data_IF_628737366711
#
_entry.id   IF_628737366711
#
_cell.length_a   1.000
_cell.length_b   1.000
_cell.length_c   1.000
_cell.angle_alpha   90.00
_cell.angle_beta   90.00
_cell.angle_gamma   90.00
#
_symmetry.space_group_name_H-M   'P 1'
#
loop_
_entity.id
_entity.type
_entity.pdbx_description
1 polymer ?
#
# COMPACT_ATOMS: atom_id res chain seq x y z
N UNK A 1 -10.66 -22.25 9.17
CA UNK A 1 -8.97 -22.22 8.38
C UNK A 1 -8.47 -20.94 8.18
N UNK A 2 -6.96 -20.98 9.19
CA UNK A 2 -6.36 -19.55 8.83
C UNK A 2 -5.65 -19.98 8.00
N UNK A 3 -4.96 -18.60 7.43
CA UNK A 3 -4.18 -18.13 6.33
C UNK A 3 -2.38 -18.80 6.84
N UNK A 4 -1.88 -19.23 6.64
CA UNK A 4 -0.28 -19.83 7.03
C UNK A 4 0.08 -18.35 7.13
N UNK A 5 1.11 -18.02 8.14
CA UNK A 5 1.81 -16.67 8.53
C UNK A 5 2.57 -16.40 7.48
N UNK A 6 3.10 -17.17 6.46
CA UNK A 6 4.29 -16.99 5.32
C UNK A 6 3.41 -16.58 4.18
N UNK A 7 2.14 -16.33 4.31
CA UNK A 7 1.50 -16.50 2.95
C UNK A 7 0.62 -14.93 3.06
N UNK A 8 1.11 -14.11 4.25
CA UNK A 8 0.01 -12.87 4.16
C UNK A 8 1.11 -12.28 4.24
N UNK A 9 0.94 -10.86 4.12
CA UNK A 9 1.42 -9.13 4.47
C UNK A 9 0.59 -8.33 5.14
N UNK A 10 1.36 -7.69 5.95
CA UNK A 10 0.71 -6.83 6.85
C UNK A 10 0.68 -5.46 6.27
N UNK A 11 -0.20 -4.53 6.03
CA UNK A 11 -0.64 -2.91 5.95
C UNK A 11 -1.80 -2.73 6.77
N UNK A 12 -0.97 -1.17 6.72
CA UNK A 12 -2.07 -0.49 7.78
C UNK A 12 -3.46 -0.14 6.82
N UNK A 13 -4.64 -0.22 7.76
CA UNK A 13 -5.92 0.20 7.30
C UNK A 13 -5.82 1.31 6.92
N UNK A 14 -5.17 2.26 7.29
CA UNK A 14 -5.25 3.86 7.57
C UNK A 14 -4.77 4.07 5.77
N UNK A 15 -4.61 3.16 5.18
CA UNK A 15 -4.34 3.74 3.33
C UNK A 15 -5.27 3.68 2.64
N UNK A 16 -6.41 3.21 2.88
CA UNK A 16 -7.61 3.41 2.39
C UNK A 16 -8.15 4.98 2.41
N UNK A 17 -7.90 5.96 3.14
CA UNK A 17 -7.79 6.98 4.33
C UNK A 17 -7.23 8.48 2.74
N UNK A 18 -6.51 7.99 2.16
CA UNK A 18 -5.53 8.36 1.17
C UNK A 18 -5.81 8.61 -0.18
N UNK A 19 -6.95 7.99 -0.79
CA UNK A 19 -7.56 8.42 -1.96
C UNK A 19 -6.95 7.65 -3.06
N UNK A 20 -5.81 7.29 -2.73
CA UNK A 20 -4.91 6.42 -3.82
C UNK A 20 -5.62 5.60 -5.02
N UNK A 21 -5.23 6.11 -6.19
CA UNK A 21 -5.47 5.19 -7.53
C UNK A 21 -5.25 3.93 -7.24
N UNK A 22 -6.16 3.07 -8.32
CA UNK A 22 -5.92 1.81 -8.03
C UNK A 22 -4.68 1.10 -8.89
N UNK A 23 -3.67 1.25 -9.54
CA UNK A 23 -2.31 1.17 -9.73
C UNK A 23 -1.30 1.56 -8.70
N UNK A 24 -1.73 2.66 -7.86
CA UNK A 24 -0.61 3.44 -6.61
C UNK A 24 -0.89 2.50 -5.29
N UNK A 25 -2.42 2.21 -5.09
CA UNK A 25 -2.71 0.99 -3.91
C UNK A 25 -1.70 -0.41 -4.04
N UNK A 26 -1.96 -0.82 -5.73
CA UNK A 26 -1.73 -1.59 -6.11
C UNK A 26 0.15 -1.93 -5.60
N UNK A 27 0.90 -1.16 -6.01
CA UNK A 27 2.40 -0.51 -5.79
C UNK A 27 2.60 -0.25 -4.75
N UNK A 28 1.88 0.31 -3.61
CA UNK A 28 2.23 0.00 -2.16
C UNK A 28 2.24 -1.01 -1.67
N UNK A 29 1.15 -2.32 -2.04
CA UNK A 29 1.01 -2.99 -1.44
C UNK A 29 1.72 -3.96 -1.21
N UNK A 30 2.77 -4.01 -2.64
CA UNK A 30 3.63 -4.98 -3.53
C UNK A 30 4.72 -4.84 -2.72
N UNK A 31 4.97 -3.49 -2.68
CA UNK A 31 6.30 -2.95 -2.05
C UNK A 31 6.47 -3.66 -0.46
N UNK A 32 4.94 -2.91 0.36
CA UNK A 32 5.04 -3.66 1.64
C UNK A 32 5.36 -5.10 1.92
N UNK A 33 4.75 -5.75 0.78
CA UNK A 33 4.43 -7.29 0.79
C UNK A 33 6.24 -7.53 1.13
N UNK A 34 6.86 -7.08 -0.27
CA UNK A 34 8.58 -7.30 -0.25
C UNK A 34 9.16 -6.50 1.02
N UNK A 35 8.93 -5.75 1.43
CA UNK A 35 9.52 -5.19 2.52
C UNK A 35 9.06 -6.35 3.60
N UNK A 36 8.14 -6.48 3.87
CA UNK A 36 7.84 -7.12 5.05
C UNK A 36 8.20 -6.76 6.64
N UNK A 37 8.94 -7.20 7.40
CA UNK A 37 8.96 -6.61 8.77
C UNK A 37 10.86 -6.10 8.44
N UNK A 38 11.13 -6.10 7.58
CA UNK A 38 12.65 -5.57 7.45
C UNK A 38 12.79 -4.16 7.17
N UNK A 39 10.86 -3.69 6.32
CA UNK A 39 10.23 -1.95 5.90
C UNK A 39 11.47 -2.05 4.94
N UNK A 40 12.44 -2.41 4.26
CA UNK A 40 12.74 -2.04 2.93
C UNK A 40 12.91 -3.27 2.04
N UNK A 41 13.03 -2.62 0.83
CA UNK A 41 13.06 -3.83 -0.32
C UNK A 41 13.51 -3.53 -1.72
N UNK A 42 13.86 -3.69 -2.75
CA UNK A 42 14.76 -3.51 -3.76
C UNK A 42 14.09 -3.84 -4.98
N UNK A 43 13.14 -4.29 -5.09
CA UNK A 43 12.73 -4.81 -6.53
C UNK A 43 12.44 -4.13 -8.06
N UNK A 44 12.96 -4.98 -8.84
CA UNK A 44 13.16 -4.03 -10.07
C UNK A 44 11.98 -3.59 -10.79
N UNK A 45 11.82 -2.57 -11.59
CA UNK A 45 10.73 -1.71 -11.65
C UNK A 45 9.93 -2.85 -12.75
N UNK A 46 10.38 -3.59 -13.62
CA UNK A 46 10.23 -4.67 -14.58
C UNK A 46 9.22 -5.16 -13.46
N UNK A 47 9.69 -5.96 -12.77
CA UNK A 47 9.01 -6.97 -11.45
C UNK A 47 8.10 -5.91 -10.85
N UNK A 48 8.18 -4.76 -10.66
CA UNK A 48 6.82 -4.23 -9.50
C UNK A 48 6.01 -4.21 -11.13
N UNK A 49 5.78 -3.75 -12.37
CA UNK A 49 5.09 -3.65 -13.07
C UNK A 49 4.30 -4.62 -13.53
N UNK A 50 4.82 -6.14 -13.56
CA UNK A 50 4.54 -7.35 -14.12
C UNK A 50 3.72 -7.70 -12.22
N UNK A 51 4.10 -7.60 -11.17
CA UNK A 51 2.88 -8.09 -10.24
C UNK A 51 2.19 -7.42 -9.89
N UNK A 52 1.79 -5.81 -10.59
CA UNK A 52 0.81 -5.19 -10.37
C UNK A 52 0.33 -4.97 -11.29
N UNK A 53 0.61 -5.64 -12.60
CA UNK A 53 -0.35 -5.65 -13.79
C UNK A 53 -0.61 -4.63 -14.53
N UNK A 54 0.90 -3.50 -14.16
CA UNK A 54 0.31 -2.18 -15.48
C UNK A 54 1.85 -2.35 -15.91
N UNK A 55 1.94 -0.87 -16.83
CA UNK A 55 2.95 -0.58 -17.52
C UNK A 55 4.07 -0.26 -16.96
N UNK A 56 5.56 -0.69 -16.94
CA UNK A 56 6.50 0.02 -16.72
C UNK A 56 6.46 1.29 -15.97
N UNK A 57 6.20 1.97 -16.90
CA UNK A 57 6.23 3.48 -17.37
C UNK A 57 4.56 4.28 -16.09
N UNK A 58 3.34 3.33 -15.93
CA UNK A 58 2.88 3.16 -15.07
C UNK A 58 2.76 2.95 -13.68
N UNK A 59 3.99 2.09 -13.26
CA UNK A 59 4.66 1.81 -12.12
C UNK A 59 5.53 2.89 -11.77
N UNK A 60 6.10 3.30 -12.63
CA UNK A 60 7.18 4.27 -12.56
C UNK A 60 6.83 5.58 -12.00
N UNK A 61 5.59 5.85 -12.28
CA UNK A 61 4.77 7.39 -11.78
C UNK A 61 3.90 7.12 -10.25
N UNK A 62 3.10 5.80 -10.41
CA UNK A 62 3.11 5.56 -9.42
C UNK A 62 4.04 5.16 -8.07
N UNK A 63 5.45 4.95 -8.34
CA UNK A 63 6.35 5.18 -7.44
C UNK A 63 6.93 6.57 -6.82
N UNK A 64 6.71 7.36 -7.99
CA UNK A 64 7.02 8.49 -7.53
C UNK A 64 6.14 9.60 -7.01
N UNK A 65 4.59 9.28 -7.40
CA UNK A 65 3.60 9.68 -6.36
C UNK A 65 4.07 9.44 -5.33
N UNK A 66 4.11 8.00 -4.51
CA UNK A 66 4.07 7.24 -3.24
C UNK A 66 4.93 8.38 -2.72
N UNK A 67 6.22 8.38 -3.26
CA UNK A 67 7.16 9.41 -2.79
C UNK A 67 7.04 10.74 -2.05
N UNK A 68 6.19 11.27 -3.11
CA UNK A 68 6.55 12.58 -3.02
C UNK A 68 5.20 13.17 -2.10
N UNK A 69 4.16 11.77 -2.12
CA UNK A 69 3.19 12.27 -0.67
C UNK A 69 3.67 11.48 0.18
N UNK A 70 4.82 11.22 0.70
CA UNK A 70 5.46 10.98 1.85
C UNK A 70 5.39 9.18 2.12
N UNK A 71 4.51 8.57 1.64
CA UNK A 71 4.37 7.08 1.45
C UNK A 71 5.56 5.89 1.96
N UNK A 72 6.82 6.52 1.04
CA UNK A 72 7.94 5.66 0.63
C UNK A 72 8.71 6.19 0.16
N UNK A 73 10.29 6.35 0.83
CA UNK A 73 11.72 7.03 0.60
C UNK A 73 12.34 5.49 -0.42
N UNK A 74 12.74 6.29 -1.60
CA UNK A 74 13.26 5.74 -2.69
C UNK A 74 14.50 6.57 -2.68
N UNK A 75 15.72 5.64 -2.39
CA UNK A 75 16.75 5.63 -2.64
C UNK A 75 17.64 4.96 -3.93
N UNK A 76 18.53 5.91 -4.40
CA UNK A 76 19.63 4.73 -5.30
C UNK A 76 20.28 3.44 -5.06
N UNK A 77 20.71 2.97 -5.53
CA UNK A 77 21.62 2.10 -4.80
C UNK A 77 22.56 1.42 -5.56
N UNK A 78 23.68 1.04 -5.27
CA UNK A 78 24.66 0.85 -5.91
C UNK A 78 25.91 -0.38 -5.50
N UNK A 79 25.98 -1.00 -6.39
CA UNK A 79 27.22 -2.36 -6.01
C UNK A 79 28.77 -1.51 -6.42
N UNK A 80 29.24 -1.76 -5.50
CA UNK A 80 30.36 -1.99 -5.84
C UNK A 80 32.01 -2.96 -6.40
N UNK A 81 32.24 -2.24 -7.56
CA UNK A 81 32.63 -3.57 -8.34
C UNK A 81 34.40 -3.57 -8.25
N UNK A 82 34.68 -5.06 -8.38
CA UNK A 82 36.10 -5.49 -8.21
C UNK A 82 37.48 -4.70 -8.40
N UNK A 83 37.02 -3.39 -9.30
CA UNK A 83 37.91 -2.17 -10.24
C UNK A 83 37.93 -1.42 -9.85
N UNK A 84 37.28 -1.03 -8.53
CA UNK A 84 36.75 0.13 -8.04
C UNK A 84 35.69 1.21 -8.41
N UNK A 85 35.00 0.50 -9.56
CA UNK A 85 33.93 1.09 -9.95
C UNK A 85 33.00 0.92 -9.10
N UNK A 86 31.47 1.69 -9.57
CA UNK A 86 30.57 1.63 -9.03
C UNK A 86 29.01 1.30 -10.27
N UNK A 87 28.00 0.35 -9.70
CA UNK A 87 27.13 -0.05 -11.17
C UNK A 87 26.30 0.54 -10.04
N UNK A 88 25.06 1.37 -10.56
CA UNK A 88 23.31 1.18 -10.30
C UNK A 88 22.65 -0.02 -10.60
N UNK A 89 22.39 -0.60 -9.29
CA UNK A 89 21.46 -1.47 -8.99
C UNK A 89 19.88 -1.19 -9.09
N UNK A 90 19.30 -1.82 -8.58
CA UNK A 90 18.02 -1.51 -8.43
C UNK A 90 17.29 -0.49 -7.10
N UNK A 91 16.77 0.62 -7.30
CA UNK A 91 16.51 1.33 -6.19
C UNK A 91 16.04 0.14 -5.20
N UNK A 92 16.46 1.24 -3.96
CA UNK A 92 15.74 0.49 -2.46
C UNK A 92 14.87 1.37 -2.10
N UNK A 93 13.90 0.69 -1.98
CA UNK A 93 11.91 1.62 -1.06
C UNK A 93 12.17 0.98 0.25
N UNK A 94 12.16 2.10 0.70
CA UNK A 94 11.38 2.34 2.77
C UNK A 94 10.25 2.49 2.77
N UNK A 95 9.53 1.65 3.72
CA UNK A 95 7.99 1.62 3.70
C UNK A 95 8.31 2.58 5.08
N UNK A 96 7.44 3.57 4.67
CA UNK A 96 7.45 4.83 6.00
C UNK A 96 6.28 4.99 6.51
N UNK A 97 6.59 5.51 8.12
CA UNK A 97 4.83 5.43 8.67
C UNK A 97 4.05 6.39 8.00
N UNK A 98 2.49 6.05 7.79
CA UNK A 98 1.83 6.91 7.05
C UNK A 98 1.66 8.43 7.69
N UNK A 99 1.68 9.39 6.94
CA UNK A 99 0.96 10.75 6.87
C UNK A 99 -0.12 10.70 8.17
N UNK A 100 -0.19 12.20 8.55
CA UNK A 100 -1.45 12.34 8.99
C UNK A 100 -2.33 12.21 8.62
N UNK A 101 -3.52 11.28 8.99
CA UNK A 101 -5.07 11.35 8.17
C UNK A 101 -5.68 12.41 8.56
N UNK A 102 -6.56 13.30 7.90
CA UNK A 102 -7.85 13.60 8.22
C UNK A 102 -8.87 12.86 9.00
N UNK A 103 -8.96 13.58 10.24
CA UNK A 103 -9.70 12.67 11.27
C UNK A 103 -11.18 12.52 10.39
N UNK A 104 -11.39 11.30 10.14
CA UNK A 104 -13.70 10.69 9.64
C UNK A 104 -13.75 11.33 11.38
N UNK A 105 -15.11 11.83 10.58
CA UNK A 105 -15.92 11.77 11.61
C UNK A 105 -17.09 10.67 11.78
N UNK A 106 -16.61 10.02 13.10
CA UNK A 106 -17.43 8.74 13.04
C UNK A 106 -19.43 9.29 13.41
N UNK A 107 -19.76 8.64 12.02
CA UNK A 107 -21.29 8.89 12.01
C UNK A 107 -21.77 7.31 12.19
N UNK A 108 -22.63 7.60 13.26
CA UNK A 108 -23.74 6.47 13.57
C UNK A 108 -24.28 6.34 12.47
N UNK A 109 -24.33 4.68 11.97
CA UNK A 109 -24.52 3.95 11.22
C UNK A 109 -25.80 3.84 11.97
N UNK A 110 -27.08 3.78 10.61
CA UNK A 110 -28.53 3.60 11.09
C UNK A 110 -29.14 2.53 9.72
N UNK A 111 -30.00 1.76 10.29
CA UNK A 111 -30.56 0.64 9.60
C UNK A 111 -32.42 0.74 9.59
N UNK A 112 -32.84 0.96 8.31
CA UNK A 112 -34.40 0.80 7.67
C UNK A 112 -34.82 -0.52 8.67
N UNK A 113 -36.13 -0.50 9.49
CA UNK A 113 -36.93 -1.05 10.05
C UNK A 113 -37.85 -1.19 8.35
N UNK A 114 -38.74 -2.61 8.57
CA UNK A 114 -39.78 -2.62 7.84
C UNK A 114 -40.94 -2.15 7.39
N UNK A 115 -41.57 -1.06 8.69
CA UNK A 115 -42.04 -0.33 8.57
C UNK A 115 -41.75 0.69 8.25
N UNK A 116 -40.19 1.33 7.94
CA UNK A 116 -39.82 2.49 7.48
C UNK A 116 -38.66 3.21 8.54
N UNK A 117 -39.04 2.96 9.67
CA UNK A 117 -38.26 3.28 11.06
C UNK A 117 -36.78 3.25 10.65
N UNK A 118 -36.00 4.47 11.14
CA UNK A 118 -34.45 4.16 11.72
C UNK A 118 -34.23 3.64 13.21
N UNK A 119 -33.25 2.33 12.98
CA UNK A 119 -32.62 1.71 14.11
C UNK A 119 -30.78 1.94 14.01
N UNK A 120 -30.31 1.95 14.89
CA UNK A 120 -29.17 1.65 15.11
C UNK A 120 -28.41 -0.33 15.70
N UNK A 121 -29.39 -0.91 15.70
CA UNK A 121 -29.69 -2.22 16.24
C UNK A 121 -29.97 -3.31 14.39
N UNK A 122 -29.12 -3.65 13.92
CA UNK A 122 -29.18 -4.58 12.77
C UNK A 122 -30.57 -5.63 12.94
N UNK A 123 -30.53 -6.18 13.81
CA UNK A 123 -31.75 -7.57 14.02
C UNK A 123 -32.90 -6.73 14.06
N UNK A 124 -32.84 -5.90 15.05
CA UNK A 124 -34.23 -4.53 14.31
C UNK A 124 -34.82 -4.12 13.23
N UNK A 125 -33.85 -4.57 12.20
CA UNK A 125 -34.29 -4.03 10.60
C UNK A 125 -34.34 -5.76 9.97
N UNK A 126 -33.89 -6.34 10.51
CA UNK A 126 -33.70 -7.98 9.87
C UNK A 126 -35.56 -8.83 10.30
N UNK A 127 -36.30 -8.18 11.42
CA UNK A 127 -36.95 -8.96 11.43
C UNK A 127 -38.52 -8.76 10.22
#
# INVERSE_FOLDING_TARGET
MGIPGEQYFKMSNAIFAYGLTPIQLSVYCYLCRCAGQRGSCWPSMNTIARCCGCSKNAARAAVQKLAAQGFIRVLASYDEQVDGGRRQTNNTYFILDLPPTPEVQKRRRLFRRPDGSLTDDPEGASA
#
